data_IF_323443522035
#
_entry.id   IF_323443522035
#
_cell.length_a   1.000
_cell.length_b   1.000
_cell.length_c   1.000
_cell.angle_alpha   90.00
_cell.angle_beta   90.00
_cell.angle_gamma   90.00
#
_symmetry.space_group_name_H-M   'P 1'
#
loop_
_entity.id
_entity.type
_entity.pdbx_description
1 polymer ?
#
# COMPACT_ATOMS: atom_id res chain seq x y z
N UNK A 1 1.97 5.82 -15.23
CA UNK A 1 2.69 4.58 -14.79
C UNK A 1 3.90 4.93 -13.87
N UNK A 2 3.86 4.18 -12.85
CA UNK A 2 5.44 4.03 -12.37
C UNK A 2 5.99 2.96 -12.97
N UNK A 3 7.11 3.16 -12.96
CA UNK A 3 8.03 1.83 -13.40
C UNK A 3 7.88 0.95 -12.26
N UNK A 4 8.40 -0.40 -12.59
CA UNK A 4 8.80 -1.30 -11.36
C UNK A 4 9.86 -0.75 -10.28
N UNK A 5 10.54 -0.48 -10.91
CA UNK A 5 12.07 -0.11 -10.07
C UNK A 5 11.62 1.54 -8.78
N UNK A 6 10.56 2.62 -9.51
CA UNK A 6 9.97 3.11 -8.51
C UNK A 6 8.90 2.44 -7.35
N UNK A 7 7.74 2.08 -8.14
CA UNK A 7 7.16 1.14 -6.88
C UNK A 7 7.99 0.77 -6.14
N UNK A 8 9.13 -0.28 -6.41
CA UNK A 8 9.67 -0.92 -5.24
C UNK A 8 10.63 0.11 -4.33
N UNK A 9 11.05 1.37 -5.12
CA UNK A 9 11.60 2.44 -4.22
C UNK A 9 10.88 2.78 -2.98
N UNK A 10 9.23 3.32 -3.76
CA UNK A 10 8.25 4.11 -2.90
C UNK A 10 8.07 2.97 -1.71
N UNK A 11 7.88 1.99 -2.13
CA UNK A 11 7.53 0.80 -1.19
C UNK A 11 8.35 0.30 -0.07
N UNK A 12 9.57 0.70 -0.49
CA UNK A 12 10.48 0.44 0.69
C UNK A 12 10.80 1.91 1.35
N UNK A 13 10.46 2.82 1.00
CA UNK A 13 10.53 4.50 1.54
C UNK A 13 9.36 4.33 2.68
N UNK A 14 8.00 4.04 2.09
CA UNK A 14 6.84 3.56 2.72
C UNK A 14 6.75 2.81 4.16
N UNK A 15 7.32 1.69 3.95
CA UNK A 15 7.74 0.87 4.90
C UNK A 15 8.53 1.25 6.21
N UNK A 16 9.70 1.67 5.62
CA UNK A 16 10.70 2.50 6.27
C UNK A 16 10.16 3.28 7.40
N UNK A 17 9.32 4.50 6.71
CA UNK A 17 8.54 5.57 7.62
C UNK A 17 7.89 5.20 8.34
N UNK A 18 7.65 3.94 8.11
CA UNK A 18 6.29 3.50 9.12
C UNK A 18 6.33 2.34 10.08
N UNK A 19 8.07 2.11 10.42
CA UNK A 19 8.79 1.18 11.26
C UNK A 19 8.52 -0.07 10.31
N UNK A 20 7.72 -0.22 9.51
CA UNK A 20 8.09 -1.84 8.42
C UNK A 20 9.10 -2.20 8.10
N UNK A 21 9.64 -3.75 8.71
CA UNK A 21 10.72 -4.30 7.94
C UNK A 21 10.24 -4.37 6.43
N UNK A 22 10.86 -3.68 5.38
CA UNK A 22 10.18 -4.31 3.91
C UNK A 22 10.28 -5.51 3.58
N UNK A 23 11.38 -5.99 3.67
CA UNK A 23 11.51 -7.40 3.55
C UNK A 23 10.62 -8.70 4.00
N UNK A 24 9.43 -8.15 5.03
CA UNK A 24 9.17 -9.13 5.80
C UNK A 24 7.38 -8.24 5.60
N UNK A 25 7.35 -7.41 4.92
CA UNK A 25 5.59 -6.65 4.61
C UNK A 25 5.75 -7.01 3.56
N UNK A 26 4.39 -6.62 2.89
CA UNK A 26 3.91 -6.60 1.78
C UNK A 26 2.66 -5.48 1.91
N UNK A 27 2.45 -5.19 0.09
CA UNK A 27 1.75 -4.05 0.22
C UNK A 27 0.39 -3.77 1.22
N UNK A 28 -0.04 -4.93 1.21
CA UNK A 28 -1.32 -5.26 1.65
C UNK A 28 -1.30 -4.75 3.41
N UNK A 29 -0.82 -5.18 4.07
CA UNK A 29 -0.04 -4.54 5.58
C UNK A 29 0.06 -3.28 5.84
N UNK A 30 0.98 -2.93 4.53
CA UNK A 30 1.57 -1.68 4.40
C UNK A 30 0.56 -0.70 4.44
N UNK A 31 -0.56 -1.24 3.38
CA UNK A 31 -1.63 0.04 3.34
C UNK A 31 -2.05 -0.35 4.76
N UNK A 32 -2.92 -1.34 5.30
CA UNK A 32 -3.66 -1.25 6.59
C UNK A 32 -3.02 0.06 7.22
N UNK A 33 -1.28 -0.23 7.74
CA UNK A 33 -1.01 0.42 8.43
C UNK A 33 -1.04 1.80 8.24
N UNK A 34 -1.08 2.06 6.98
CA UNK A 34 -1.26 3.66 6.36
C UNK A 34 -2.27 4.15 7.08
N UNK A 35 -3.76 3.03 6.86
CA UNK A 35 -5.06 3.52 7.09
C UNK A 35 -5.60 3.35 8.32
N UNK A 36 -4.36 2.95 9.59
CA UNK A 36 -4.68 2.77 10.79
C UNK A 36 -5.39 1.56 11.12
N UNK A 37 -5.51 0.17 9.83
CA UNK A 37 -6.13 -0.70 9.72
C UNK A 37 -5.59 -1.82 10.73
N UNK A 38 -6.37 -3.20 11.45
CA UNK A 38 -5.67 -4.45 11.30
C UNK A 38 -5.53 -5.21 10.36
N UNK A 39 -4.53 -6.07 9.56
CA UNK A 39 -4.63 -6.62 8.83
C UNK A 39 -5.27 -7.61 8.62
N UNK A 40 -5.44 -7.97 9.93
CA UNK A 40 -5.91 -9.40 10.37
C UNK A 40 -7.33 -9.68 9.89
N UNK A 41 -8.28 -8.29 10.40
CA UNK A 41 -9.80 -8.10 10.45
C UNK A 41 -9.96 -6.69 9.09
N UNK A 42 -8.88 -6.58 8.21
CA UNK A 42 -9.33 -5.81 7.57
C UNK A 42 -9.56 -6.50 6.12
N UNK A 43 -9.99 -6.38 4.69
CA UNK A 43 -10.53 -7.16 3.63
C UNK A 43 -10.15 -5.43 2.75
N UNK A 44 -9.53 -6.37 1.09
CA UNK A 44 -8.37 -5.34 0.40
C UNK A 44 -9.89 -4.11 0.11
N UNK A 45 -11.41 -4.98 -0.14
CA UNK A 45 -11.76 -3.95 -0.19
C UNK A 45 -12.13 -2.61 0.61
N UNK A 46 -11.40 -2.96 2.00
CA UNK A 46 -11.70 -1.92 2.84
C UNK A 46 -10.72 -0.66 2.46
N UNK A 47 -9.49 -1.42 2.37
CA UNK A 47 -9.05 -0.47 1.38
C UNK A 47 -8.70 0.96 0.28
N UNK A 48 -9.55 -0.26 -0.58
CA UNK A 48 -10.06 0.56 -2.08
C UNK A 48 -11.08 1.92 -1.45
N UNK A 49 -11.42 1.84 -0.29
CA UNK A 49 -12.46 2.99 0.13
C UNK A 49 -11.54 4.11 0.00
N UNK A 50 -10.07 4.39 0.49
CA UNK A 50 -9.38 5.42 0.74
C UNK A 50 -7.99 5.04 0.33
N UNK A 51 -7.73 4.90 -0.60
CA UNK A 51 -6.49 3.88 -1.26
C UNK A 51 -5.27 5.30 -1.60
N UNK A 52 -4.31 4.63 -0.89
CA UNK A 52 -3.06 5.39 -1.42
C UNK A 52 -2.55 5.32 -2.86
N UNK A 53 -2.41 6.03 -3.36
CA UNK A 53 -1.48 6.26 -4.98
C UNK A 53 -0.53 4.94 -5.02
N UNK A 54 0.01 4.10 -4.24
CA UNK A 54 0.76 2.78 -4.30
C UNK A 54 -0.32 1.60 -4.42
N UNK A 55 -1.58 2.16 -3.64
CA UNK A 55 -1.97 0.67 -3.39
C UNK A 55 -3.39 0.45 -4.57
N UNK A 56 -3.55 2.09 -5.25
CA UNK A 56 -4.82 2.10 -6.75
C UNK A 56 -3.61 2.11 -7.52
N UNK A 57 -2.52 1.52 -7.65
CA UNK A 57 -1.98 1.33 -9.15
C UNK A 57 -1.32 -0.33 -8.86
N UNK A 58 -1.66 -1.02 -7.57
CA UNK A 58 -1.52 -2.29 -7.31
C UNK A 58 -2.23 -2.96 -7.58
N UNK A 59 -3.50 -2.41 -7.17
CA UNK A 59 -5.27 -2.85 -7.31
C UNK A 59 -5.80 -2.86 -8.76
N UNK A 60 -5.00 -1.46 -9.54
CA UNK A 60 -5.72 -0.84 -10.69
C UNK A 60 -6.91 -0.49 -10.74
N UNK A 61 -7.26 0.37 -9.63
CA UNK A 61 -8.28 1.04 -9.37
C UNK A 61 -8.66 2.11 -10.14
N UNK A 62 -9.67 2.09 -10.35
CA UNK A 62 -10.08 3.40 -11.62
C UNK A 62 -10.08 4.71 -10.46
N UNK A 63 -9.24 5.32 -10.57
CA UNK A 63 -9.19 7.07 -9.67
C UNK A 63 -10.61 7.71 -11.04
N UNK A 64 -11.26 8.07 -10.23
CA UNK A 64 -11.92 9.51 -10.52
C UNK A 64 -11.28 10.33 -11.11
N UNK A 65 -10.72 10.90 -12.31
CA UNK A 65 -9.93 11.85 -12.67
C UNK A 65 -10.93 13.27 -12.21
#
# INVERSE_FOLDING_TARGET
MMSSADFDNVFTAACVELGLDPANTNIFALECRRQGLDPKNTRAYDLDKNPSPMWAQFRKLKRAS
#
